data_IF_129528186506
#
_entry.id   IF_129528186506
#
_cell.length_a   1.000
_cell.length_b   1.000
_cell.length_c   1.000
_cell.angle_alpha   90.00
_cell.angle_beta   90.00
_cell.angle_gamma   90.00
#
_symmetry.space_group_name_H-M   'P 1'
#
loop_
_entity.id
_entity.type
_entity.pdbx_description
1 polymer ?
#
# COMPACT_ATOMS: atom_id res chain seq x y z
N UNK A 1 -10.06 43.05 -33.21
CA UNK A 1 -11.22 43.61 -34.03
C UNK A 1 -11.75 41.94 -34.67
N UNK A 2 -12.89 41.91 -35.31
CA UNK A 2 -13.65 42.88 -34.98
C UNK A 2 -15.14 41.86 -36.26
N UNK A 3 -15.67 41.54 -35.75
CA UNK A 3 -17.04 40.93 -36.33
C UNK A 3 -18.07 41.88 -37.71
N UNK A 4 -18.53 40.80 -38.54
CA UNK A 4 -19.33 41.16 -39.16
C UNK A 4 -20.54 39.91 -39.25
N UNK A 5 -21.69 40.15 -38.79
CA UNK A 5 -22.86 39.47 -39.56
C UNK A 5 -23.56 39.74 -40.68
N UNK A 6 -24.51 39.16 -41.28
CA UNK A 6 -25.80 39.71 -42.22
C UNK A 6 -26.49 38.61 -42.12
N UNK A 7 -27.80 39.66 -42.08
CA UNK A 7 -29.33 39.60 -41.83
C UNK A 7 -29.73 38.95 -43.48
N UNK A 8 -31.31 38.69 -43.82
CA UNK A 8 -32.44 38.79 -43.06
C UNK A 8 -32.96 37.40 -43.64
N UNK A 9 -34.24 37.26 -44.04
CA UNK A 9 -35.74 37.31 -42.71
C UNK A 9 -36.22 35.62 -42.63
N UNK A 10 -37.13 35.17 -42.24
CA UNK A 10 -38.41 36.17 -41.57
C UNK A 10 -39.48 35.89 -42.77
N UNK A 11 -40.69 35.64 -42.16
CA UNK A 11 -42.38 35.27 -42.88
C UNK A 11 -42.99 33.83 -43.14
N UNK A 12 -44.02 33.62 -43.41
CA UNK A 12 -45.20 33.70 -42.01
C UNK A 12 -46.38 32.67 -42.66
N UNK A 13 -46.94 32.37 -41.61
CA UNK A 13 -48.48 31.67 -41.36
C UNK A 13 -48.18 30.57 -42.21
N UNK A 14 -49.14 29.49 -42.30
CA UNK A 14 -50.59 28.81 -41.27
C UNK A 14 -50.82 27.70 -41.42
N UNK A 15 -51.45 26.95 -41.09
CA UNK A 15 -53.48 27.12 -41.27
C UNK A 15 -53.67 25.92 -40.09
N UNK A 16 -55.01 25.41 -39.80
CA UNK A 16 -55.19 24.52 -38.97
C UNK A 16 -56.81 24.11 -39.92
N UNK A 17 -57.18 22.90 -39.27
CA UNK A 17 -59.07 22.10 -39.92
C UNK A 17 -58.81 21.43 -41.58
N UNK A 18 -59.99 20.72 -41.57
CA UNK A 18 -60.91 20.07 -40.82
C UNK A 18 -61.29 18.41 -41.24
N UNK A 19 -62.07 17.77 -40.66
CA UNK A 19 -62.70 16.25 -40.51
C UNK A 19 -63.57 16.11 -42.37
N UNK A 20 -64.01 14.39 -42.06
CA UNK A 20 -64.89 14.09 -42.62
C UNK A 20 -63.99 12.47 -42.80
N UNK A 21 -65.02 11.33 -42.77
CA UNK A 21 -66.88 11.79 -42.11
C UNK A 21 -67.17 10.24 -41.48
N UNK A 22 -67.79 10.16 -40.84
CA UNK A 22 -68.44 8.95 -39.87
C UNK A 22 -69.54 8.38 -41.41
N UNK A 23 -69.91 7.41 -41.09
CA UNK A 23 -70.92 6.35 -41.65
C UNK A 23 -70.93 4.92 -40.82
N UNK A 24 -72.31 4.62 -40.36
CA UNK A 24 -72.40 3.80 -39.98
C UNK A 24 -73.02 2.40 -40.79
N UNK A 25 -72.60 1.34 -40.26
CA UNK A 25 -73.21 -0.07 -40.68
C UNK A 25 -73.35 -0.87 -39.91
N UNK A 26 -74.59 -0.96 -39.89
CA UNK A 26 -74.98 -1.81 -38.30
C UNK A 26 -75.03 -3.38 -39.33
N UNK A 27 -74.41 -4.36 -38.25
CA UNK A 27 -74.39 -6.03 -38.90
C UNK A 27 -74.76 -6.44 -37.18
N UNK A 28 -75.73 -7.28 -36.68
CA UNK A 28 -75.94 -8.26 -35.42
C UNK A 28 -74.59 -8.92 -35.48
N UNK A 29 -74.06 -9.18 -34.18
CA UNK A 29 -73.38 -10.32 -33.71
C UNK A 29 -72.89 -10.36 -32.59
N UNK A 30 -73.38 -11.06 -31.45
CA UNK A 30 -72.71 -10.91 -30.26
C UNK A 30 -71.57 -11.45 -29.69
N UNK A 31 -70.53 -10.67 -28.99
CA UNK A 31 -69.92 -11.21 -28.23
C UNK A 31 -69.00 -10.63 -27.36
N UNK A 32 -68.45 -10.77 -25.85
CA UNK A 32 -67.55 -10.15 -25.15
C UNK A 32 -67.08 -9.32 -24.89
N UNK A 33 -67.60 -8.51 -23.76
CA UNK A 33 -66.99 -8.06 -22.95
C UNK A 33 -65.95 -6.61 -22.91
N UNK A 34 -65.83 -5.73 -23.27
CA UNK A 34 -64.53 -4.40 -22.89
C UNK A 34 -64.30 -5.00 -21.43
N UNK A 35 -63.40 -5.28 -21.25
CA UNK A 35 -62.64 -5.01 -19.74
C UNK A 35 -62.23 -3.78 -20.06
N UNK A 36 -62.08 -2.87 -19.43
CA UNK A 36 -60.80 -1.46 -20.04
C UNK A 36 -59.65 -1.64 -19.18
N UNK A 37 -58.67 -2.04 -19.60
CA UNK A 37 -57.56 -2.46 -19.52
C UNK A 37 -56.66 -0.94 -19.09
N UNK A 38 -57.11 -0.45 -17.84
CA UNK A 38 -56.01 0.06 -17.43
C UNK A 38 -54.68 -0.09 -17.13
N UNK A 39 -53.84 0.07 -18.23
CA UNK A 39 -52.53 -0.05 -18.39
C UNK A 39 -51.79 0.88 -16.93
N UNK A 40 -52.15 0.41 -15.99
CA UNK A 40 -51.29 1.14 -14.94
C UNK A 40 -49.78 1.22 -15.28
N UNK A 41 -49.14 2.08 -15.95
CA UNK A 41 -47.67 2.70 -15.60
C UNK A 41 -47.46 2.73 -14.97
N UNK A 42 -46.87 1.81 -13.64
CA UNK A 42 -46.49 1.57 -12.63
C UNK A 42 -44.79 1.80 -13.46
N UNK A 43 -44.29 3.12 -12.97
CA UNK A 43 -43.28 3.58 -13.04
C UNK A 43 -42.65 2.48 -12.21
N UNK A 44 -41.85 1.61 -12.08
CA UNK A 44 -40.99 0.32 -11.75
C UNK A 44 -40.24 1.45 -11.10
N UNK A 45 -39.79 2.01 -9.63
CA UNK A 45 -38.41 2.49 -9.40
C UNK A 45 -37.09 1.38 -9.87
N UNK A 46 -36.21 1.32 -10.26
CA UNK A 46 -34.65 1.13 -10.53
C UNK A 46 -34.90 -0.19 -9.17
N UNK A 47 -35.64 -0.49 -8.64
CA UNK A 47 -35.78 -1.88 -7.68
C UNK A 47 -35.10 -2.92 -8.53
N UNK A 48 -33.40 -3.21 -7.74
CA UNK A 48 -32.62 -4.57 -8.32
C UNK A 48 -31.70 -5.11 -7.18
N UNK A 49 -32.54 -5.34 -6.29
CA UNK A 49 -31.87 -5.49 -4.92
C UNK A 49 -32.77 -5.74 -3.80
N UNK A 50 -33.35 -7.26 -3.31
CA UNK A 50 -34.79 -7.37 -2.65
C UNK A 50 -34.71 -7.11 -0.88
N UNK A 51 -35.83 -7.34 -0.84
CA UNK A 51 -36.08 -6.69 1.17
C UNK A 51 -35.65 -7.45 2.02
N UNK A 52 -35.01 -8.21 1.82
CA UNK A 52 -34.50 -9.54 2.83
C UNK A 52 -33.06 -10.45 1.99
N UNK A 53 -32.57 -10.92 2.84
CA UNK A 53 -31.16 -11.71 3.19
C UNK A 53 -31.66 -12.75 1.50
N UNK A 54 -32.24 -13.69 1.32
CA UNK A 54 -32.72 -14.62 0.64
C UNK A 54 -33.00 -13.82 -1.11
N UNK A 55 -33.56 -12.88 -0.78
CA UNK A 55 -33.75 -11.65 -2.06
C UNK A 55 -32.85 -11.11 -2.20
N UNK A 56 -31.62 -10.72 -1.87
CA UNK A 56 -30.17 -10.13 -1.86
C UNK A 56 -29.78 -10.03 -3.00
N UNK A 57 -29.54 -8.78 -3.64
CA UNK A 57 -28.73 -8.96 -5.08
C UNK A 57 -27.28 -9.42 -4.59
N UNK A 58 -27.19 -10.54 -5.59
CA UNK A 58 -26.10 -11.71 -5.57
C UNK A 58 -25.22 -10.22 -6.45
N UNK A 59 -23.95 -9.84 -5.62
CA UNK A 59 -23.02 -9.14 -6.29
C UNK A 59 -21.65 -10.38 -6.83
N UNK A 60 -20.95 -11.55 -5.62
CA UNK A 60 -20.32 -12.49 -6.09
C UNK A 60 -19.10 -12.18 -5.41
N UNK A 61 -17.73 -12.54 -5.71
CA UNK A 61 -17.00 -12.18 -4.91
C UNK A 61 -16.17 -10.96 -5.43
N UNK A 62 -15.97 -9.97 -4.32
CA UNK A 62 -14.99 -8.96 -4.48
C UNK A 62 -13.71 -8.58 -5.24
N UNK A 63 -13.33 -8.44 -6.22
CA UNK A 63 -12.34 -8.03 -6.85
C UNK A 63 -11.91 -6.79 -7.01
N UNK A 64 -10.56 -5.93 -6.86
CA UNK A 64 -9.62 -4.79 -7.13
C UNK A 64 -9.86 -4.32 -8.70
N UNK A 65 -10.17 -4.78 -9.88
CA UNK A 65 -10.05 -4.84 -10.95
C UNK A 65 -11.31 -3.50 -11.19
N UNK A 66 -12.64 -3.40 -10.21
CA UNK A 66 -12.76 -1.99 -10.70
C UNK A 66 -13.97 -2.34 -9.42
N UNK A 67 -14.34 -0.64 -8.88
CA UNK A 67 -15.44 -0.15 -7.94
C UNK A 67 -16.40 -1.16 -8.92
N UNK A 68 -17.70 -1.85 -7.87
CA UNK A 68 -18.76 -2.35 -7.81
C UNK A 68 -19.54 -1.33 -7.57
N UNK A 69 -20.62 -0.85 -8.68
CA UNK A 69 -21.49 0.22 -8.61
C UNK A 69 -22.82 0.09 -8.79
N UNK A 70 -24.20 0.58 -7.96
CA UNK A 70 -25.46 0.50 -7.90
C UNK A 70 -26.21 1.51 -7.79
N UNK A 71 -27.33 1.41 -8.14
CA UNK A 71 -28.35 2.90 -8.53
C UNK A 71 -29.53 2.41 -8.24
N UNK A 72 -30.57 2.92 -6.73
CA UNK A 72 -31.56 2.49 -6.67
C UNK A 72 -32.64 3.60 -5.63
N UNK A 73 -33.91 3.20 -5.53
CA UNK A 73 -34.78 4.08 -4.51
C UNK A 73 -35.08 3.01 -3.27
N UNK A 74 -34.59 3.32 -1.85
CA UNK A 74 -35.27 2.78 -1.08
C UNK A 74 -36.64 4.01 -0.46
N UNK A 75 -37.49 3.39 -0.05
CA UNK A 75 -38.87 4.17 0.55
C UNK A 75 -39.78 3.86 1.00
N UNK A 76 -41.23 4.04 1.15
CA UNK A 76 -42.42 3.84 2.19
C UNK A 76 -43.02 2.24 1.98
N UNK A 77 -42.80 2.73 0.92
CA UNK A 77 -43.25 0.78 -0.41
C UNK A 77 -42.04 -0.58 -0.47
N UNK A 78 -40.88 0.26 -0.48
CA UNK A 78 -39.75 -0.52 -0.93
C UNK A 78 -38.68 0.16 0.15
N UNK A 79 -37.77 -0.65 1.40
CA UNK A 79 -37.87 -0.17 2.74
C UNK A 79 -36.44 -0.45 2.95
N UNK A 80 -36.09 -1.46 1.95
CA UNK A 80 -34.62 -2.00 2.20
C UNK A 80 -34.18 -2.90 0.94
N UNK A 81 -32.96 -2.39 0.60
CA UNK A 81 -32.24 -3.08 -0.13
C UNK A 81 -31.20 -3.82 -0.08
N UNK A 82 -30.98 -5.08 0.28
CA UNK A 82 -30.06 -5.97 0.27
C UNK A 82 -29.05 -5.89 -0.76
N UNK A 83 -27.79 -6.57 -0.81
CA UNK A 83 -26.98 -7.01 -1.44
C UNK A 83 -25.58 -7.87 -0.86
N UNK A 84 -25.67 -8.73 -1.58
CA UNK A 84 -24.38 -9.82 -0.50
C UNK A 84 -23.46 -10.10 -1.50
N UNK A 85 -22.34 -10.64 -0.83
CA UNK A 85 -20.87 -10.43 -1.38
C UNK A 85 -19.98 -11.24 -0.80
N UNK A 86 -18.90 -11.80 -1.39
CA UNK A 86 -18.08 -12.48 -0.62
C UNK A 86 -16.23 -11.95 -0.82
N UNK A 87 -15.91 -11.78 0.51
CA UNK A 87 -14.73 -11.76 0.39
C UNK A 87 -13.62 -13.15 0.47
N UNK A 88 -13.02 -13.16 -0.43
CA UNK A 88 -12.02 -14.08 -0.57
C UNK A 88 -10.57 -14.77 0.14
N UNK A 89 -9.89 -13.37 1.00
CA UNK A 89 -9.04 -13.34 1.48
C UNK A 89 -9.30 -11.88 2.17
N UNK A 90 -8.21 -11.57 3.58
CA UNK A 90 -9.14 -10.76 4.46
C UNK A 90 -8.58 -9.48 3.64
N UNK A 91 -9.40 -8.18 3.60
CA UNK A 91 -9.19 -7.56 2.93
C UNK A 91 -9.81 -6.33 3.53
N UNK A 92 -9.46 -5.02 3.24
CA UNK A 92 -9.89 -3.85 3.32
C UNK A 92 -10.88 -3.28 2.61
N UNK A 93 -12.22 -3.62 2.82
CA UNK A 93 -13.18 -2.65 2.24
C UNK A 93 -13.72 -1.36 2.15
N UNK A 94 -13.84 -0.77 1.44
CA UNK A 94 -14.33 0.64 1.24
C UNK A 94 -15.98 0.31 1.10
N UNK A 95 -17.01 0.75 1.60
CA UNK A 95 -18.61 1.25 0.97
C UNK A 95 -18.79 2.73 1.29
N UNK A 96 -19.21 3.20 -0.68
CA UNK A 96 -19.94 4.68 0.05
C UNK A 96 -21.11 4.59 -0.57
N UNK A 97 -21.96 5.60 0.20
CA UNK A 97 -23.59 5.46 -0.26
C UNK A 97 -23.00 7.03 -0.78
N UNK A 98 -23.42 7.75 -1.70
CA UNK A 98 -23.68 8.94 -2.29
C UNK A 98 -24.83 9.57 -3.07
N UNK A 99 -25.56 11.07 -3.04
CA UNK A 99 -26.49 11.17 -4.23
C UNK A 99 -27.53 11.35 -2.64
N UNK A 100 -27.39 11.04 -2.10
CA UNK A 100 -28.90 10.73 -0.91
C UNK A 100 -29.48 11.35 -0.30
N UNK A 101 -31.11 11.75 -1.24
CA UNK A 101 -31.41 12.80 -0.81
C UNK A 101 -32.52 13.07 0.64
N UNK A 102 -32.78 11.95 1.02
CA UNK A 102 -33.09 11.76 2.63
C UNK A 102 -32.68 10.90 3.32
N UNK A 103 -30.88 10.79 3.71
CA UNK A 103 -30.41 10.13 4.86
C UNK A 103 -30.71 8.42 5.16
N UNK A 104 -30.53 7.86 3.93
CA UNK A 104 -31.08 6.51 3.93
C UNK A 104 -29.62 5.74 5.08
N UNK A 105 -30.33 4.87 5.57
CA UNK A 105 -29.06 3.98 6.85
C UNK A 105 -28.29 2.85 5.87
N UNK A 106 -26.82 2.65 5.57
CA UNK A 106 -25.78 2.15 5.66
C UNK A 106 -25.75 1.17 6.29
N UNK A 107 -25.86 0.00 6.22
CA UNK A 107 -25.59 -1.30 6.91
C UNK A 107 -24.48 -2.20 6.58
N UNK A 108 -23.64 -2.63 7.47
CA UNK A 108 -23.20 -4.07 6.93
C UNK A 108 -23.38 -5.31 7.92
N UNK A 109 -23.65 -6.58 7.67
CA UNK A 109 -23.69 -7.22 8.23
C UNK A 109 -22.65 -8.72 8.02
N UNK A 110 -22.55 -9.41 8.94
CA UNK A 110 -21.57 -10.67 8.59
C UNK A 110 -22.67 -12.21 8.03
N UNK A 111 -22.14 -13.46 7.81
CA UNK A 111 -22.86 -14.13 7.62
C UNK A 111 -23.91 -14.60 8.59
N UNK A 112 -23.34 -14.21 9.81
CA UNK A 112 -23.94 -15.02 11.42
C UNK A 112 -25.53 -13.98 11.20
N UNK A 113 -25.16 -12.46 10.88
CA UNK A 113 -26.17 -11.51 10.77
C UNK A 113 -25.38 -10.70 11.92
N UNK A 114 -24.08 -10.69 12.51
CA UNK A 114 -23.65 -9.79 13.31
C UNK A 114 -23.34 -7.82 12.30
N UNK A 115 -23.94 -7.28 13.52
CA UNK A 115 -24.26 -5.79 12.37
C UNK A 115 -22.64 -5.40 12.76
N UNK A 116 -21.83 -4.93 12.00
CA UNK A 116 -20.71 -4.92 11.39
C UNK A 116 -20.10 -3.04 11.19
N UNK A 117 -21.29 -2.56 11.00
CA UNK A 117 -21.21 -0.99 10.67
C UNK A 117 -22.95 -0.58 10.36
N UNK A 118 -23.17 0.00 10.90
CA UNK A 118 -24.65 1.27 10.68
C UNK A 118 -23.85 2.95 11.04
N UNK A 119 -24.24 3.66 9.84
CA UNK A 119 -24.14 4.69 9.48
C UNK A 119 -25.03 5.78 11.00
N UNK A 120 -24.71 7.20 11.35
CA UNK A 120 -25.87 8.02 11.84
C UNK A 120 -26.51 8.92 10.31
N UNK A 121 -27.42 8.54 10.61
CA UNK A 121 -28.55 8.92 9.18
C UNK A 121 -28.87 10.69 9.30
N UNK A 122 -28.82 11.24 10.49
CA UNK A 122 -28.92 12.78 10.81
C UNK A 122 -27.51 13.12 9.73
N UNK A 123 -26.21 12.80 9.95
CA UNK A 123 -25.07 12.82 9.56
C UNK A 123 -24.98 12.88 7.67
N UNK A 124 -25.66 12.09 7.50
CA UNK A 124 -25.82 11.51 6.06
C UNK A 124 -26.41 12.91 5.18
N UNK A 125 -27.73 13.42 5.81
CA UNK A 125 -27.94 14.58 5.15
C UNK A 125 -26.86 15.17 4.90
N UNK A 126 -26.64 15.99 6.17
CA UNK A 126 -25.67 17.07 5.89
C UNK A 126 -24.00 16.98 5.51
N UNK A 127 -23.81 15.67 4.68
CA UNK A 127 -22.41 15.11 4.21
C UNK A 127 -23.23 14.60 2.81
N UNK A 128 -24.26 14.82 2.46
CA UNK A 128 -24.62 14.22 0.83
C UNK A 128 -24.33 13.00 0.47
N UNK A 129 -23.10 12.29 1.39
CA UNK A 129 -22.33 11.06 1.15
C UNK A 129 -22.48 9.74 2.76
N UNK A 130 -22.22 9.08 2.82
CA UNK A 130 -21.69 8.00 3.61
C UNK A 130 -20.42 7.20 2.98
N UNK A 131 -18.97 7.20 3.84
CA UNK A 131 -18.32 6.03 3.80
C UNK A 131 -17.78 5.36 4.96
N UNK A 132 -17.50 4.06 4.76
CA UNK A 132 -16.70 3.38 5.04
C UNK A 132 -15.81 2.75 5.38
N UNK A 133 -15.04 2.52 5.81
CA UNK A 133 -14.02 1.68 5.67
C UNK A 133 -13.84 0.24 6.53
N UNK A 134 -13.33 -1.11 6.09
CA UNK A 134 -13.38 -2.34 7.52
C UNK A 134 -12.70 -3.40 6.77
N UNK A 135 -11.56 -3.86 7.66
CA UNK A 135 -10.78 -4.81 7.22
C UNK A 135 -12.26 -6.01 7.36
N UNK A 136 -12.26 -6.83 6.88
CA UNK A 136 -13.41 -8.17 6.54
C UNK A 136 -12.38 -9.61 6.27
N UNK A 137 -12.61 -10.52 7.23
CA UNK A 137 -12.34 -11.89 7.20
C UNK A 137 -13.07 -12.41 6.01
N UNK A 138 -12.54 -13.36 5.36
CA UNK A 138 -12.91 -14.80 3.73
C UNK A 138 -14.19 -15.04 5.03
N UNK A 139 -15.46 -14.77 3.59
CA UNK A 139 -16.91 -15.09 3.86
C UNK A 139 -17.80 -14.35 3.55
N UNK A 140 -19.04 -14.58 3.30
CA UNK A 140 -19.92 -13.92 2.78
C UNK A 140 -20.32 -12.93 3.56
N UNK A 141 -20.50 -11.70 3.31
CA UNK A 141 -21.47 -10.74 3.80
C UNK A 141 -22.56 -9.66 3.16
N UNK A 142 -23.62 -9.25 4.07
CA UNK A 142 -24.55 -8.01 3.47
C UNK A 142 -24.31 -7.31 4.04
N UNK A 143 -24.65 -6.40 2.76
CA UNK A 143 -24.89 -4.49 2.88
C UNK A 143 -26.71 -4.57 2.62
N UNK A 144 -27.26 -3.68 3.82
CA UNK A 144 -28.45 -2.83 3.60
C UNK A 144 -28.25 -1.21 3.38
N UNK A 145 -29.64 -1.20 2.48
CA UNK A 145 -29.21 0.21 2.30
C UNK A 145 -30.99 0.61 2.92
N UNK A 146 -31.21 1.23 3.49
CA UNK A 146 -32.90 1.36 4.61
C UNK A 146 -33.36 2.75 5.07
N UNK A 147 -34.47 2.74 4.56
CA UNK A 147 -35.29 4.40 4.45
C UNK A 147 -36.42 3.96 5.64
N UNK A 148 -36.29 4.60 6.54
CA UNK A 148 -37.92 4.85 7.45
C UNK A 148 -38.86 5.98 7.05
N UNK A 149 -38.32 6.91 6.49
CA UNK A 149 -39.48 7.91 6.13
C UNK A 149 -39.52 8.58 4.55
N UNK A 150 -40.21 9.04 4.37
CA UNK A 150 -39.78 9.35 2.62
C UNK A 150 -39.46 8.47 1.49
N UNK A 151 -38.48 8.62 0.92
CA UNK A 151 -38.41 8.53 -0.05
C UNK A 151 -36.06 8.75 -0.29
N UNK A 152 -35.25 7.98 -0.89
CA UNK A 152 -33.82 8.05 -0.88
C UNK A 152 -33.92 7.38 -2.34
N UNK A 153 -33.00 8.45 -3.29
CA UNK A 153 -32.29 7.75 -4.09
C UNK A 153 -30.40 7.51 -3.63
N UNK A 154 -30.03 7.15 -4.17
CA UNK A 154 -28.67 6.81 -3.37
C UNK A 154 -27.75 6.53 -4.88
N UNK A 155 -26.79 6.06 -4.86
CA UNK A 155 -25.63 5.64 -5.51
C UNK A 155 -24.42 4.39 -4.54
N UNK A 156 -24.56 3.20 -4.55
CA UNK A 156 -24.00 2.40 -3.81
C UNK A 156 -22.55 1.99 -4.41
N UNK A 157 -21.59 2.38 -3.61
CA UNK A 157 -20.25 1.83 -4.41
C UNK A 157 -19.25 0.82 -3.16
N UNK A 158 -19.04 -0.18 -3.77
CA UNK A 158 -17.96 -0.93 -2.92
C UNK A 158 -16.95 -1.50 -3.75
N UNK A 159 -15.47 -1.40 -2.99
CA UNK A 159 -13.82 -1.24 -3.73
C UNK A 159 -13.02 -1.83 -2.37
N UNK A 160 -12.51 -3.19 -2.71
CA UNK A 160 -11.51 -3.19 -1.57
C UNK A 160 -10.06 -2.20 -1.78
N UNK A 161 -9.75 -1.68 -0.95
CA UNK A 161 -8.72 -0.48 -1.00
C UNK A 161 -7.64 -1.13 -0.43
N UNK A 162 -6.52 0.36 -0.35
CA UNK A 162 -5.28 -0.16 0.72
C UNK A 162 -5.90 0.23 2.26
N UNK A 163 -4.97 -0.17 2.99
CA UNK A 163 -4.56 0.35 4.48
C UNK A 163 -4.02 1.25 4.46
N UNK A 164 -4.95 2.52 4.70
CA UNK A 164 -4.01 3.91 5.21
C UNK A 164 -4.50 4.54 6.53
N UNK A 165 -3.61 5.31 6.84
CA UNK A 165 -3.63 6.11 8.32
C UNK A 165 -2.71 7.53 8.02
N UNK A 166 -3.26 8.13 8.80
CA UNK A 166 -2.32 9.29 9.34
C UNK A 166 -1.67 9.62 10.19
N UNK A 167 -0.41 10.28 9.93
CA UNK A 167 0.71 10.18 11.03
C UNK A 167 0.61 11.71 11.08
N UNK A 168 0.63 11.54 12.69
CA UNK A 168 0.98 12.95 13.30
C UNK A 168 2.31 13.07 13.80
N UNK A 169 3.41 13.90 13.53
CA UNK A 169 4.31 14.20 14.36
C UNK A 169 4.73 15.53 15.34
N UNK A 170 5.29 14.95 16.53
CA UNK A 170 5.60 16.10 17.17
C UNK A 170 6.92 16.80 17.06
N UNK A 171 6.63 18.29 17.36
CA UNK A 171 7.74 19.42 17.22
C UNK A 171 8.68 19.15 17.95
N UNK A 172 10.18 19.19 17.36
CA UNK A 172 11.65 18.59 17.79
C UNK A 172 11.46 20.41 18.42
N UNK A 173 11.37 20.05 20.08
CA UNK A 173 11.76 21.61 20.91
C UNK A 173 12.90 21.92 21.12
N UNK A 174 14.08 21.21 20.89
CA UNK A 174 15.16 22.12 20.84
C UNK A 174 15.44 22.85 19.63
N UNK A 175 14.88 22.67 18.50
CA UNK A 175 15.04 23.62 17.00
C UNK A 175 13.71 24.27 16.93
N UNK A 176 13.62 25.57 17.06
CA UNK A 176 12.63 26.50 17.34
C UNK A 176 11.61 26.47 16.44
N UNK A 177 11.89 26.43 15.29
CA UNK A 177 10.91 26.51 13.69
C UNK A 177 10.40 25.02 13.57
N UNK A 178 10.39 23.90 14.34
CA UNK A 178 9.69 22.66 13.68
C UNK A 178 8.69 22.28 14.43
N UNK A 179 7.30 22.92 13.94
CA UNK A 179 5.86 22.65 14.35
C UNK A 179 5.57 20.85 13.90
N UNK A 180 4.53 20.46 15.04
CA UNK A 180 4.02 19.38 15.11
C UNK A 180 3.47 19.79 13.59
N UNK A 181 3.25 18.14 13.08
CA UNK A 181 2.88 18.20 11.39
C UNK A 181 1.93 16.55 11.80
N UNK A 182 0.70 16.79 10.88
CA UNK A 182 -0.37 16.02 10.58
C UNK A 182 -0.44 15.44 9.19
N UNK A 183 -0.23 14.54 8.29
CA UNK A 183 -0.43 13.89 7.30
C UNK A 183 -1.30 13.16 6.70
N UNK A 184 -2.59 13.81 6.87
CA UNK A 184 -3.85 13.26 6.49
C UNK A 184 -3.81 11.93 5.38
N UNK A 185 -3.90 10.68 5.05
CA UNK A 185 -3.73 9.35 4.80
C UNK A 185 -2.08 9.47 4.37
N UNK A 186 -1.39 9.92 4.96
CA UNK A 186 0.45 10.15 4.75
C UNK A 186 0.87 8.52 5.41
N UNK A 187 0.44 7.39 5.32
CA UNK A 187 1.24 6.07 5.36
C UNK A 187 0.06 5.64 4.59
N UNK A 188 0.69 4.55 3.66
CA UNK A 188 -0.33 3.45 2.89
C UNK A 188 0.49 2.14 3.02
N UNK A 189 -0.26 1.09 3.22
CA UNK A 189 -0.37 -0.25 3.09
C UNK A 189 -0.79 -1.01 1.80
N UNK A 190 0.25 -1.33 0.48
CA UNK A 190 -0.32 -1.94 -0.33
C UNK A 190 0.34 -3.13 -0.83
N UNK A 191 -0.87 -4.27 -0.80
CA UNK A 191 -0.14 -5.27 -1.37
C UNK A 191 0.30 -5.42 -2.72
N UNK A 192 1.17 -6.59 -3.25
CA UNK A 192 1.78 -6.43 -4.47
C UNK A 192 1.96 -7.94 -4.72
N UNK A 193 2.02 -7.99 -5.97
CA UNK A 193 2.51 -9.52 -7.02
C UNK A 193 2.87 -9.12 -8.10
N UNK A 194 3.88 -10.33 -8.90
CA UNK A 194 4.33 -9.72 -9.91
C UNK A 194 4.07 -9.16 -11.18
N UNK A 195 2.75 -8.73 -10.76
CA UNK A 195 1.57 -7.66 -12.05
C UNK A 195 1.65 -6.49 -11.37
N UNK A 196 2.25 -6.43 -10.01
CA UNK A 196 2.07 -4.87 -9.78
C UNK A 196 1.24 -4.76 -8.24
N UNK A 197 0.66 -3.28 -7.77
CA UNK A 197 -0.01 -3.80 -6.38
C UNK A 197 -1.76 -4.05 -7.24
N UNK A 198 -2.03 -4.60 -5.90
CA UNK A 198 -3.58 -5.48 -5.93
C UNK A 198 -3.58 -4.56 -4.14
N UNK A 199 -5.60 -4.33 -4.58
CA UNK A 199 -6.33 -4.44 -2.66
C UNK A 199 -6.77 -5.84 -2.73
N UNK A 200 -6.56 -6.56 -3.60
CA UNK A 200 -7.50 -8.32 -2.66
C UNK A 200 -6.37 -8.28 -1.54
N UNK A 201 -7.37 -8.96 -0.90
CA UNK A 201 -6.75 -8.99 1.13
C UNK A 201 -5.32 -9.75 0.79
N UNK A 202 -4.82 -9.50 2.03
CA UNK A 202 -3.26 -9.78 2.63
C UNK A 202 -3.83 -11.20 3.73
N UNK A 203 -2.78 -12.30 3.36
CA UNK A 203 -3.35 -13.70 3.95
C UNK A 203 -2.56 -14.00 5.49
N UNK A 204 -3.45 -13.82 6.54
CA UNK A 204 -2.14 -14.07 7.92
C UNK A 204 -1.85 -15.42 8.03
N UNK A 205 -1.98 -16.52 7.20
CA UNK A 205 -0.61 -17.94 7.09
C UNK A 205 0.15 -17.43 6.35
N UNK A 206 0.40 -16.47 5.59
CA UNK A 206 1.19 -16.69 4.78
C UNK A 206 2.58 -16.12 5.27
N UNK A 207 3.92 -16.46 5.22
CA UNK A 207 5.46 -15.13 5.24
C UNK A 207 4.97 -14.29 4.66
N UNK A 208 5.22 -13.31 4.94
CA UNK A 208 5.24 -11.51 4.40
C UNK A 208 6.48 -10.67 4.54
N UNK A 209 6.48 -10.34 3.42
CA UNK A 209 7.76 -9.48 3.26
C UNK A 209 7.03 -7.99 3.01
N UNK A 210 7.69 -7.27 3.77
CA UNK A 210 7.31 -5.86 3.37
C UNK A 210 8.69 -5.13 3.11
N UNK A 211 7.97 -4.46 2.08
CA UNK A 211 9.45 -3.07 1.70
C UNK A 211 8.75 -2.15 1.65
N UNK A 212 9.67 -0.95 2.32
CA UNK A 212 9.67 0.18 2.91
C UNK A 212 10.80 1.10 2.28
N UNK A 213 10.23 2.17 1.36
CA UNK A 213 10.76 3.01 0.52
C UNK A 213 11.83 4.29 1.66
N UNK A 214 13.01 4.97 0.80
CA UNK A 214 13.96 5.84 1.34
C UNK A 214 12.65 7.26 1.14
N UNK A 215 13.75 8.01 1.92
CA UNK A 215 13.66 9.28 1.70
C UNK A 215 13.17 9.78 0.03
N UNK A 216 12.13 10.69 -0.18
CA UNK A 216 11.52 11.30 -1.33
C UNK A 216 11.68 10.43 -2.66
N UNK A 217 11.33 8.84 -2.33
CA UNK A 217 10.86 7.95 -2.96
C UNK A 217 8.98 7.46 -2.42
N UNK A 218 8.96 6.50 -3.75
CA UNK A 218 7.79 5.37 -2.76
C UNK A 218 7.56 4.43 -3.17
N UNK A 219 6.62 4.07 -2.97
CA UNK A 219 6.28 2.28 -3.63
C UNK A 219 5.90 2.22 -4.84
N UNK A 220 6.12 2.90 -5.81
CA UNK A 220 5.73 3.22 -7.04
C UNK A 220 7.23 3.68 -7.52
N UNK A 221 8.05 4.03 -6.74
CA UNK A 221 9.54 4.34 -7.21
C UNK A 221 10.31 3.41 -8.29
N UNK A 222 11.06 3.26 -9.36
CA UNK A 222 11.01 2.70 -10.20
C UNK A 222 11.75 1.39 -9.78
N UNK A 223 12.81 1.29 -8.78
CA UNK A 223 13.51 0.76 -7.97
C UNK A 223 12.51 -0.04 -7.38
N UNK A 224 12.29 0.69 -5.95
CA UNK A 224 11.55 -0.11 -5.06
C UNK A 224 9.81 -1.22 -5.69
N UNK A 225 9.48 -0.23 -6.66
CA UNK A 225 8.30 -1.02 -7.60
C UNK A 225 8.97 -2.64 -8.22
N UNK A 226 9.98 -2.15 -8.79
CA UNK A 226 10.86 -3.38 -9.52
C UNK A 226 11.44 -4.42 -8.44
N UNK A 227 12.14 -3.92 -6.89
CA UNK A 227 12.07 -4.50 -6.18
C UNK A 227 10.91 -6.01 -5.43
N UNK A 228 9.96 -5.21 -5.20
CA UNK A 228 8.60 -5.49 -4.69
C UNK A 228 7.70 -6.53 -5.55
N UNK A 229 7.87 -6.13 -7.07
CA UNK A 229 7.17 -7.20 -8.54
C UNK A 229 8.71 -8.37 -8.55
N UNK A 230 9.77 -8.26 -8.18
CA UNK A 230 11.01 -9.25 -8.53
C UNK A 230 10.68 -10.17 -7.30
N UNK A 231 10.78 -9.64 -6.01
CA UNK A 231 10.19 -10.20 -4.60
C UNK A 231 8.96 -11.36 -4.81
N UNK A 232 7.60 -10.45 -5.18
CA UNK A 232 6.44 -11.54 -5.60
C UNK A 232 6.68 -12.32 -6.68
N UNK A 233 7.11 -12.25 -7.52
CA UNK A 233 7.65 -12.99 -8.97
C UNK A 233 8.25 -14.43 -8.39
N UNK A 234 8.94 -14.19 -7.27
CA UNK A 234 10.03 -15.45 -6.83
C UNK A 234 9.34 -15.85 -5.49
N UNK A 235 8.44 -15.50 -5.16
CA UNK A 235 8.04 -15.95 -4.03
C UNK A 235 6.26 -16.23 -3.57
N UNK A 236 5.75 -15.13 -4.30
CA UNK A 236 4.33 -15.59 -4.26
C UNK A 236 3.62 -16.80 -4.33
N UNK A 237 4.42 -17.60 -4.77
CA UNK A 237 3.90 -19.22 -5.20
C UNK A 237 4.79 -20.23 -4.28
N UNK A 238 5.68 -19.33 -3.40
CA UNK A 238 6.06 -20.32 -2.04
C UNK A 238 5.67 -20.00 -0.73
N UNK A 239 4.35 -19.85 -0.66
CA UNK A 239 3.86 -19.51 0.57
C UNK A 239 4.23 -17.55 1.17
N UNK A 240 4.87 -16.93 0.50
CA UNK A 240 5.08 -15.75 1.06
C UNK A 240 4.04 -14.88 0.31
N UNK A 241 3.99 -13.60 0.58
CA UNK A 241 3.11 -12.14 0.04
C UNK A 241 3.89 -11.47 0.39
N UNK A 242 3.90 -10.16 -0.57
CA UNK A 242 4.85 -9.30 -0.41
C UNK A 242 3.95 -7.55 -0.45
N UNK A 243 3.69 -7.00 0.75
CA UNK A 243 3.38 -5.43 0.99
C UNK A 243 4.59 -4.48 0.21
N UNK A 244 4.18 -3.51 0.50
CA UNK A 244 4.80 -2.48 0.08
C UNK A 244 4.08 -1.46 1.17
N UNK A 245 5.00 -0.49 2.75
CA UNK A 245 4.91 0.61 3.13
C UNK A 245 5.04 1.68 2.35
N UNK A 246 4.14 2.26 1.93
CA UNK A 246 4.08 3.53 1.47
C UNK A 246 4.08 5.16 1.78
N UNK A 247 5.03 5.59 2.51
CA UNK A 247 5.15 6.79 3.19
C UNK A 247 5.50 7.76 2.94
N UNK A 248 5.23 8.40 1.38
CA UNK A 248 5.77 9.19 0.76
C UNK A 248 5.78 10.66 1.12
N UNK A 249 4.84 11.26 1.97
CA UNK A 249 4.18 12.04 1.98
C UNK A 249 5.39 13.09 3.34
N UNK A 250 5.07 12.15 4.16
CA UNK A 250 6.48 12.06 5.57
C UNK A 250 7.66 11.74 4.92
N UNK A 251 8.17 11.12 3.82
CA UNK A 251 9.63 10.74 3.44
C UNK A 251 9.91 12.01 2.70
N UNK A 252 8.74 12.91 2.30
CA UNK A 252 9.28 13.95 1.80
C UNK A 252 10.08 15.40 2.19
N UNK A 253 11.23 15.24 1.93
CA UNK A 253 11.74 16.05 3.10
C UNK A 253 13.18 16.71 2.17
N UNK A 254 13.30 18.52 2.01
CA UNK A 254 13.75 19.04 0.93
C UNK A 254 15.06 19.33 1.81
N UNK A 255 15.48 19.23 3.02
CA UNK A 255 16.60 19.62 3.74
C UNK A 255 17.62 19.08 3.53
N UNK A 256 18.51 19.09 3.90
CA UNK A 256 20.25 18.18 3.24
C UNK A 256 20.16 17.28 4.15
N UNK A 257 20.17 17.39 5.45
CA UNK A 257 20.07 16.31 6.58
C UNK A 257 18.20 16.16 6.74
N UNK A 258 17.82 14.78 6.56
CA UNK A 258 16.48 15.14 6.65
C UNK A 258 15.32 14.84 8.04
N UNK A 259 16.11 15.59 8.61
CA UNK A 259 15.26 16.01 9.83
C UNK A 259 13.59 15.39 10.03
N UNK A 260 13.09 15.94 8.98
CA UNK A 260 11.52 16.41 8.97
C UNK A 260 11.12 14.90 8.46
N UNK A 261 11.92 14.13 7.87
CA UNK A 261 11.25 12.89 7.61
C UNK A 261 11.99 11.92 8.32
N UNK A 262 12.87 12.00 9.44
CA UNK A 262 13.42 11.59 10.17
C UNK A 262 12.28 10.87 11.54
N UNK A 263 11.70 12.26 11.86
CA UNK A 263 10.79 12.15 12.91
C UNK A 263 9.49 11.55 12.59
N UNK A 264 9.40 11.49 11.43
CA UNK A 264 8.09 10.27 11.11
C UNK A 264 8.18 8.81 11.60
N UNK A 265 9.78 8.78 11.39
CA UNK A 265 9.76 6.84 11.45
C UNK A 265 8.88 6.31 12.39
N UNK A 266 9.07 6.63 13.53
CA UNK A 266 8.50 5.84 14.78
C UNK A 266 7.19 5.86 14.38
N UNK A 267 6.28 6.55 14.19
CA UNK A 267 5.09 6.90 13.94
C UNK A 267 4.56 6.42 12.78
N UNK A 268 5.39 6.40 11.66
CA UNK A 268 4.95 5.31 10.21
C UNK A 268 5.59 3.81 10.63
N UNK A 269 6.03 3.29 11.96
CA UNK A 269 6.29 2.15 12.14
C UNK A 269 5.48 1.64 12.96
N UNK A 270 4.94 2.04 14.40
CA UNK A 270 3.84 1.93 15.57
C UNK A 270 2.23 2.05 14.20
N UNK A 271 2.62 2.51 13.28
CA UNK A 271 0.89 2.58 12.59
C UNK A 271 1.29 1.35 11.31
N UNK A 272 2.77 1.08 10.96
CA UNK A 272 2.06 -0.56 9.99
C UNK A 272 2.32 -1.47 11.12
N UNK A 273 3.01 -1.17 12.25
CA UNK A 273 3.24 -2.42 12.65
C UNK A 273 1.59 -2.76 14.00
N UNK A 274 1.01 -1.94 14.22
CA UNK A 274 -0.57 -2.20 14.40
C UNK A 274 -1.67 -2.57 13.38
N UNK A 275 -1.27 -2.30 12.42
CA UNK A 275 -1.98 -2.58 11.02
C UNK A 275 -1.88 -4.39 10.93
N UNK A 276 -0.63 -4.35 10.92
CA UNK A 276 -0.14 -5.94 11.17
C UNK A 276 -0.65 -6.76 11.88
N UNK A 277 -0.42 -6.05 13.10
CA UNK A 277 -1.10 -6.32 14.56
C UNK A 277 -2.94 -7.07 13.73
N UNK A 278 -3.34 -6.17 13.70
CA UNK A 278 -4.97 -5.78 13.38
C UNK A 278 -4.95 -6.78 12.21
N UNK A 279 -4.26 -6.89 11.22
CA UNK A 279 -4.42 -8.19 9.91
C UNK A 279 -4.01 -9.46 10.74
N UNK A 280 -3.44 -9.98 11.74
CA UNK A 280 -3.29 -10.96 12.64
C UNK A 280 -2.03 -11.52 12.20
N UNK A 281 -0.99 -10.74 11.50
CA UNK A 281 0.65 -11.39 10.78
C UNK A 281 1.31 -10.88 12.25
N UNK A 282 1.88 -12.27 12.61
CA UNK A 282 2.84 -12.50 13.63
C UNK A 282 4.22 -12.22 13.11
N UNK A 283 5.08 -11.91 14.27
CA UNK A 283 6.81 -11.54 14.49
C UNK A 283 7.56 -12.46 13.20
N UNK A 284 7.05 -13.75 13.72
CA UNK A 284 7.78 -14.76 13.27
C UNK A 284 7.40 -15.45 11.78
N UNK A 285 6.88 -14.19 11.24
CA UNK A 285 6.40 -14.71 9.54
C UNK A 285 6.49 -13.30 8.61
N UNK A 286 7.34 -11.94 9.69
CA UNK A 286 7.05 -11.07 8.67
C UNK A 286 9.04 -10.66 8.55
N UNK A 287 9.34 -10.51 7.00
CA UNK A 287 10.36 -10.71 6.88
C UNK A 287 10.14 -8.53 6.35
N UNK A 288 11.03 -7.51 6.83
CA UNK A 288 11.11 -6.35 6.38
C UNK A 288 12.57 -5.98 5.50
N UNK A 289 11.98 -4.84 4.10
CA UNK A 289 13.23 -4.71 3.48
C UNK A 289 13.25 -3.16 3.38
N UNK A 290 14.24 -2.59 4.16
CA UNK A 290 14.50 -0.86 3.98
C UNK A 290 15.36 -0.50 3.42
N UNK A 291 14.62 0.50 2.58
CA UNK A 291 16.24 1.57 1.80
C UNK A 291 16.28 3.24 2.41
N UNK A 292 17.49 3.30 2.75
CA UNK A 292 18.01 4.65 3.05
C UNK A 292 16.90 4.78 4.24
N UNK A 293 16.14 6.41 4.67
CA UNK A 293 15.37 5.98 5.47
C UNK A 293 14.36 4.99 6.33
N UNK A 294 13.80 4.40 5.12
CA UNK A 294 13.27 3.15 5.34
C UNK A 294 13.91 1.65 6.07
N UNK A 295 15.31 1.89 5.96
CA UNK A 295 15.91 0.93 7.06
C UNK A 295 15.37 1.07 8.56
N UNK A 296 15.64 2.15 8.88
CA UNK A 296 15.00 2.64 10.14
C UNK A 296 13.70 2.42 10.47
N UNK A 297 12.68 2.93 9.77
CA UNK A 297 11.06 2.11 9.88
C UNK A 297 10.94 0.67 9.67
N UNK A 298 11.78 0.01 9.05
CA UNK A 298 12.11 -1.65 8.99
C UNK A 298 12.30 -1.71 10.68
N UNK A 299 13.82 -1.21 11.10
CA UNK A 299 14.32 -1.37 12.65
C UNK A 299 13.12 -1.13 13.48
N UNK A 300 12.09 -0.17 13.51
CA UNK A 300 11.38 0.35 14.26
C UNK A 300 9.95 -0.81 14.47
N UNK A 301 9.65 -0.99 13.13
CA UNK A 301 9.11 -2.00 13.23
C UNK A 301 9.10 -3.81 13.94
N UNK A 302 10.73 -3.62 13.44
CA UNK A 302 11.19 -5.00 14.54
C UNK A 302 11.21 -4.54 16.16
N UNK A 303 11.51 -3.11 16.64
CA UNK A 303 11.61 -2.89 17.66
C UNK A 303 10.05 -3.05 18.31
N UNK A 304 8.93 -2.68 17.75
CA UNK A 304 8.09 -2.37 17.96
C UNK A 304 6.79 -4.17 18.12
N UNK A 305 7.82 -4.94 17.13
CA UNK A 305 7.31 -6.34 16.92
C UNK A 305 8.56 -7.51 18.12
N UNK A 306 9.02 -6.37 18.93
CA UNK A 306 9.83 -7.25 19.47
C UNK A 306 10.93 -8.33 18.92
N UNK A 307 11.80 -7.85 17.55
CA UNK A 307 12.00 -9.05 17.04
C UNK A 307 11.28 -9.71 15.64
N UNK A 308 11.17 -9.17 14.22
CA UNK A 308 10.92 -9.72 13.37
C UNK A 308 11.60 -10.88 12.55
N UNK A 309 10.98 -11.98 12.19
CA UNK A 309 11.98 -13.17 11.78
C UNK A 309 13.65 -12.82 10.80
N UNK A 310 13.20 -11.68 9.96
CA UNK A 310 13.93 -11.73 9.26
C UNK A 310 13.61 -9.61 8.70
N UNK A 311 15.29 -9.39 8.53
CA UNK A 311 15.15 -7.34 8.22
C UNK A 311 16.79 -7.51 7.32
N UNK A 312 16.20 -6.99 6.20
CA UNK A 312 17.33 -5.99 5.42
C UNK A 312 17.48 -4.99 5.16
N UNK A 313 18.30 -4.41 5.65
CA UNK A 313 18.88 -3.17 5.55
C UNK A 313 19.84 -3.35 4.34
N UNK A 314 19.05 -1.98 3.25
CA UNK A 314 19.38 -1.34 1.55
C UNK A 314 20.27 0.11 2.44
N UNK A 315 21.63 -0.36 2.15
CA UNK A 315 22.26 1.36 2.49
C UNK A 315 21.34 2.51 3.25
N UNK A 316 21.24 1.99 4.78
CA UNK A 316 20.94 2.82 5.67
C UNK A 316 21.27 4.09 5.71
N UNK A 317 20.26 5.33 5.71
CA UNK A 317 20.73 6.49 5.62
C UNK A 317 21.77 7.43 6.59
N UNK A 318 22.82 7.88 6.23
CA UNK A 318 23.75 8.20 6.78
C UNK A 318 23.04 9.72 7.62
N UNK A 319 23.94 10.47 8.58
CA UNK A 319 24.25 9.74 9.99
C UNK A 319 23.44 9.57 10.83
N UNK A 320 23.15 7.78 11.17
CA UNK A 320 22.07 7.20 11.86
C UNK A 320 22.07 7.62 13.48
N UNK A 321 23.04 8.66 13.99
CA UNK A 321 22.91 8.74 15.43
C UNK A 321 22.79 9.91 15.56
N UNK A 322 22.34 11.17 14.58
CA UNK A 322 21.87 12.47 14.42
C UNK A 322 20.54 12.67 14.36
N UNK A 323 19.65 11.27 14.00
CA UNK A 323 18.46 11.33 13.98
C UNK A 323 17.47 11.20 15.02
N UNK A 324 16.94 11.89 15.37
CA UNK A 324 15.37 11.98 16.27
C UNK A 324 14.57 11.01 15.21
N UNK A 325 13.82 10.14 15.80
CA UNK A 325 13.17 8.73 15.00
C UNK A 325 11.51 9.31 15.41
N UNK A 326 11.54 10.02 16.75
CA UNK A 326 10.13 9.97 17.31
C UNK A 326 9.28 11.74 17.13
N UNK A 327 10.00 12.49 16.95
CA UNK A 327 9.84 13.85 16.87
C UNK A 327 9.92 14.65 18.74
N UNK A 328 9.62 13.85 19.72
CA UNK A 328 9.42 13.97 21.11
C UNK A 328 10.17 14.61 21.87
N UNK A 329 11.19 13.98 21.72
CA UNK A 329 12.78 13.99 22.59
C UNK A 329 14.08 14.19 21.94
N UNK A 330 15.03 15.45 21.17
CA UNK A 330 15.54 15.74 20.37
C UNK A 330 16.93 15.13 21.16
N UNK A 331 17.16 13.98 19.94
CA UNK A 331 18.41 13.02 20.20
C UNK A 331 18.17 12.05 20.92
N UNK A 332 16.97 11.50 22.23
CA UNK A 332 16.68 10.50 22.48
C UNK A 332 16.06 9.25 22.48
N UNK A 333 15.64 9.43 20.55
CA UNK A 333 15.36 8.12 19.68
C UNK A 333 15.81 7.79 18.73
N UNK A 334 17.20 6.77 19.24
CA UNK A 334 18.36 6.60 18.03
C UNK A 334 17.48 5.67 17.21
N UNK A 335 18.75 5.19 16.41
CA UNK A 335 18.62 4.14 15.89
C UNK A 335 18.61 2.72 16.42
N UNK A 336 18.04 1.87 16.34
CA UNK A 336 18.10 0.27 16.52
C UNK A 336 18.94 -0.40 16.18
N UNK A 337 20.26 -0.79 16.88
CA UNK A 337 20.90 -2.28 16.12
C UNK A 337 20.27 -3.12 15.38
N UNK A 338 20.69 -3.04 13.99
CA UNK A 338 19.77 -4.17 12.96
C UNK A 338 19.42 -5.43 13.13
N UNK A 339 20.93 -5.99 14.04
CA UNK A 339 20.43 -7.53 15.04
C UNK A 339 19.31 -7.66 16.28
N UNK A 340 19.57 -6.80 16.77
CA UNK A 340 18.68 -6.35 18.31
C UNK A 340 17.23 -6.44 17.69
N UNK A 341 16.80 -6.34 16.45
CA UNK A 341 15.29 -6.20 16.23
C UNK A 341 15.12 -6.98 15.23
N UNK A 342 15.46 -7.81 15.05
CA UNK A 342 15.04 -9.11 14.23
C UNK A 342 15.78 -10.55 14.38
N UNK A 343 15.69 -11.48 14.36
CA UNK A 343 15.87 -12.87 14.65
C UNK A 343 17.12 -13.28 13.44
N UNK A 344 16.82 -12.32 12.35
CA UNK A 344 18.14 -12.62 11.87
C UNK A 344 18.42 -10.83 10.96
N UNK A 345 19.30 -10.77 10.66
CA UNK A 345 19.26 -9.05 9.73
C UNK A 345 20.63 -9.08 8.54
N UNK A 346 20.22 -9.14 7.75
CA UNK A 346 21.17 -8.26 6.95
C UNK A 346 21.39 -7.03 6.12
N UNK A 347 22.83 -6.61 6.31
CA UNK A 347 22.73 -4.86 5.87
C UNK A 347 23.27 -5.31 4.09
N UNK A 348 22.94 -4.65 3.09
CA UNK A 348 24.20 -4.08 2.26
C UNK A 348 24.52 -2.75 2.03
N UNK A 349 25.60 -1.90 1.82
CA UNK A 349 25.71 -0.78 2.19
C UNK A 349 27.05 -0.80 1.49
N UNK A 350 26.77 1.10 0.45
CA UNK A 350 28.38 1.42 -0.46
C UNK A 350 29.35 1.58 0.30
N UNK A 351 30.50 1.32 -0.25
CA UNK A 351 31.61 1.52 0.41
C UNK A 351 31.78 3.34 0.57
N UNK A 352 32.54 3.76 1.60
CA UNK A 352 32.83 5.02 1.80
C UNK A 352 34.10 5.77 0.61
N UNK A 353 34.52 5.51 -0.31
CA UNK A 353 34.69 6.17 -1.79
C UNK A 353 34.02 7.26 -2.19
N UNK A 354 32.54 7.38 -1.32
CA UNK A 354 32.04 8.44 -2.33
C UNK A 354 31.98 9.68 -0.73
N UNK A 355 32.65 10.99 -1.60
CA UNK A 355 33.00 12.08 -0.94
C UNK A 355 31.48 12.55 0.10
N UNK A 356 31.38 13.07 1.25
CA UNK A 356 30.51 12.76 2.07
C UNK A 356 29.63 14.10 1.89
N UNK A 357 29.76 14.99 0.83
CA UNK A 357 29.55 16.18 0.38
C UNK A 357 27.89 15.90 -0.01
N UNK A 358 28.06 14.99 -0.58
CA UNK A 358 26.25 14.47 -0.83
C UNK A 358 25.73 13.97 0.39
N UNK A 359 25.04 14.33 1.01
CA UNK A 359 24.29 14.28 2.48
C UNK A 359 23.52 12.92 1.83
N UNK A 360 23.74 11.81 1.08
CA UNK A 360 23.00 10.79 0.94
C UNK A 360 23.88 9.50 0.66
N UNK A 361 25.03 8.82 1.48
CA UNK A 361 25.67 7.81 0.76
C UNK A 361 24.89 6.85 2.48
N UNK A 362 25.06 6.03 2.35
CA UNK A 362 25.15 4.42 3.57
C UNK A 362 25.73 5.06 4.64
N UNK A 363 25.01 4.55 5.87
CA UNK A 363 25.47 4.65 7.39
C UNK A 363 26.22 2.60 7.39
N UNK A 364 27.72 2.95 7.03
CA UNK A 364 28.40 1.61 7.45
C UNK A 364 28.44 1.26 8.76
N UNK A 365 28.71 2.45 9.68
CA UNK A 365 28.57 1.83 10.95
C UNK A 365 27.52 1.43 11.58
N UNK A 366 25.98 1.84 10.85
CA UNK A 366 24.95 1.29 11.20
C UNK A 366 24.87 -0.10 10.51
N UNK A 367 25.06 -0.17 9.32
CA UNK A 367 25.35 -1.17 8.60
C UNK A 367 25.96 -2.15 9.28
N UNK A 368 26.88 -2.05 9.74
CA UNK A 368 27.70 -3.10 10.62
C UNK A 368 26.85 -3.63 12.16
N UNK A 369 25.46 -2.93 12.38
CA UNK A 369 25.00 -3.46 13.49
C UNK A 369 23.98 -4.36 12.93
N UNK A 370 24.17 -5.16 11.78
CA UNK A 370 23.44 -6.14 11.18
C UNK A 370 24.45 -7.77 11.98
N UNK A 371 23.55 -9.17 11.22
CA UNK A 371 23.91 -9.75 11.94
C UNK A 371 24.86 -10.20 11.04
N UNK A 372 24.64 -10.15 9.49
CA UNK A 372 25.97 -10.17 8.25
C UNK A 372 25.89 -8.36 8.03
N UNK A 373 27.10 -8.00 7.30
CA UNK A 373 26.97 -7.01 6.63
C UNK A 373 27.90 -7.10 4.91
N UNK A 374 27.83 -6.40 3.73
CA UNK A 374 28.23 -6.57 2.69
C UNK A 374 28.38 -5.21 2.25
N UNK A 375 29.23 -4.51 1.91
CA UNK A 375 30.02 -3.49 1.16
C UNK A 375 29.57 -4.06 -0.46
N UNK A 376 29.18 -2.75 -0.77
CA UNK A 376 28.84 -2.76 -2.24
C UNK A 376 30.01 -1.68 -3.45
N UNK A 377 30.32 -2.65 -4.06
CA UNK A 377 31.03 -1.93 -4.99
C UNK A 377 31.28 -2.13 -5.86
N UNK A 378 31.36 -0.55 -6.68
CA UNK A 378 30.62 -0.54 -8.38
C UNK A 378 31.78 -0.07 -9.31
N UNK A 379 31.62 -1.19 -10.20
CA UNK A 379 32.64 -1.13 -10.92
C UNK A 379 32.91 0.47 -11.70
N UNK A 380 33.58 1.01 -11.36
CA UNK A 380 34.01 2.45 -12.37
C UNK A 380 32.89 3.42 -11.55
N UNK A 381 33.79 2.88 -9.75
CA UNK A 381 32.38 4.23 -9.09
C UNK A 381 32.45 5.86 -9.09
N UNK A 382 33.62 6.09 -9.57
CA UNK A 382 34.03 7.80 -9.82
C UNK A 382 33.12 8.19 -10.82
N UNK A 383 32.12 7.77 -11.41
CA UNK A 383 31.15 8.08 -12.87
C UNK A 383 30.17 7.85 -12.06
N UNK A 384 29.97 6.86 -11.01
CA UNK A 384 28.19 6.92 -10.69
C UNK A 384 27.65 7.98 -9.88
N UNK A 385 28.33 8.54 -8.99
CA UNK A 385 28.04 9.55 -8.30
C UNK A 385 26.92 9.06 -7.06
N UNK A 386 27.20 9.78 -5.67
CA UNK A 386 26.89 9.19 -4.38
C UNK A 386 25.57 9.16 -4.31
N UNK A 387 24.53 9.90 -4.66
CA UNK A 387 23.01 9.98 -4.64
C UNK A 387 22.62 8.27 -6.05
N UNK A 388 23.51 8.19 -6.64
CA UNK A 388 23.27 7.27 -7.72
C UNK A 388 23.71 5.61 -7.33
N UNK A 389 24.50 5.71 -6.63
CA UNK A 389 25.37 4.37 -5.62
C UNK A 389 24.29 3.80 -4.99
N UNK A 390 23.86 4.95 -3.97
CA UNK A 390 22.68 4.70 -2.46
C UNK A 390 21.65 4.13 -3.33
N UNK A 391 20.78 4.52 -4.40
CA UNK A 391 19.47 4.32 -5.04
C UNK A 391 19.95 2.64 -5.71
N UNK A 392 21.52 2.63 -5.89
CA UNK A 392 21.42 1.41 -7.24
C UNK A 392 21.72 0.25 -5.98
N UNK A 393 22.09 0.14 -4.78
CA UNK A 393 21.58 -0.81 -3.74
C UNK A 393 20.35 -1.67 -3.96
N UNK A 394 19.27 -1.11 -3.88
CA UNK A 394 17.73 -1.90 -4.26
C UNK A 394 18.00 -2.59 -5.55
N UNK A 395 18.74 -2.18 -6.88
CA UNK A 395 19.26 -2.90 -8.10
C UNK A 395 20.11 -4.50 -7.70
N UNK A 396 21.00 -4.63 -6.70
CA UNK A 396 22.33 -5.14 -6.05
C UNK A 396 21.40 -5.86 -5.42
N UNK A 397 20.47 -5.97 -4.55
CA UNK A 397 20.03 -6.83 -3.77
C UNK A 397 18.70 -7.58 -4.57
N UNK A 398 17.99 -6.91 -5.31
CA UNK A 398 17.33 -7.23 -6.20
C UNK A 398 17.80 -8.15 -7.55
N UNK A 399 18.78 -7.95 -7.83
CA UNK A 399 19.52 -8.99 -8.28
C UNK A 399 20.25 -10.25 -7.50
N UNK A 400 20.42 -10.23 -6.55
CA UNK A 400 20.74 -10.99 -5.23
C UNK A 400 19.69 -12.19 -5.20
N UNK A 401 18.32 -11.40 -5.31
CA UNK A 401 17.38 -12.69 -4.92
C UNK A 401 17.22 -13.24 -6.21
N UNK A 402 17.37 -12.44 -7.26
CA UNK A 402 17.06 -13.26 -8.74
C UNK A 402 17.86 -14.26 -9.37
N UNK A 403 19.30 -14.12 -8.60
CA UNK A 403 20.12 -15.10 -9.17
C UNK A 403 20.73 -16.36 -7.95
N UNK A 404 19.43 -16.11 -7.54
CA UNK A 404 19.23 -17.38 -6.16
C UNK A 404 20.73 -17.37 -5.13
N UNK A 405 21.26 -16.09 -4.83
CA UNK A 405 22.78 -15.82 -4.24
C UNK A 405 22.05 -15.44 -2.85
N UNK A 406 21.01 -14.70 -2.80
CA UNK A 406 20.64 -14.48 -0.96
C UNK A 406 19.31 -15.24 -1.20
N UNK A 407 18.50 -15.89 -0.30
CA UNK A 407 17.61 -16.29 -0.62
C UNK A 407 16.30 -16.31 0.68
N UNK A 408 14.99 -16.92 0.32
CA UNK A 408 14.20 -15.74 2.12
C UNK A 408 13.86 -17.47 2.45
N UNK A 409 14.01 -18.34 2.07
CA UNK A 409 13.90 -19.84 2.57
C UNK A 409 15.52 -20.10 3.14
N UNK A 410 16.17 -19.55 3.22
CA UNK A 410 17.84 -19.97 4.11
C UNK A 410 17.95 -18.63 5.09
N UNK A 411 16.86 -17.95 5.54
CA UNK A 411 16.71 -16.49 6.31
C UNK A 411 18.04 -15.61 5.34
N UNK A 412 17.74 -15.73 4.48
CA UNK A 412 18.64 -14.89 3.59
C UNK A 412 20.55 -15.09 4.54
N UNK A 413 20.88 -16.13 4.79
CA UNK A 413 22.08 -15.75 5.09
C UNK A 413 23.08 -16.40 4.90
N UNK A 414 24.28 -15.39 4.69
CA UNK A 414 25.86 -15.97 4.17
C UNK A 414 26.05 -17.60 5.01
N UNK A 415 27.15 -17.84 4.10
CA UNK A 415 28.00 -19.40 5.06
C UNK A 415 28.26 -19.04 6.85
N UNK A 416 28.62 -19.55 7.65
CA UNK A 416 28.43 -19.60 8.85
C UNK A 416 29.94 -19.75 9.22
N UNK A 417 30.35 -18.52 10.18
CA UNK A 417 31.43 -18.72 10.49
C UNK A 417 33.07 -17.53 9.51
N UNK A 418 32.34 -16.42 9.31
CA UNK A 418 33.04 -15.71 8.79
C UNK A 418 32.88 -14.61 9.65
N UNK A 419 34.49 -13.79 9.75
CA UNK A 419 34.72 -12.83 10.59
C UNK A 419 34.98 -11.45 10.42
N UNK A 420 34.91 -10.90 11.13
CA UNK A 420 34.44 -9.53 10.21
C UNK A 420 35.89 -8.52 9.31
N UNK A 421 36.00 -8.34 8.65
CA UNK A 421 37.45 -8.55 8.13
C UNK A 421 37.54 -7.06 6.68
N UNK A 422 36.88 -6.59 6.77
CA UNK A 422 36.34 -4.84 5.64
C UNK A 422 36.37 -4.17 6.45
N UNK A 423 37.02 -2.99 6.79
CA UNK A 423 36.20 -1.55 7.02
C UNK A 423 35.58 -0.73 5.96
N UNK A 424 34.97 0.05 6.11
CA UNK A 424 33.71 0.84 5.57
C UNK A 424 34.57 1.10 3.87
N UNK A 425 35.62 1.73 3.72
CA UNK A 425 36.42 1.88 2.60
C UNK A 425 36.52 0.23 1.49
N UNK A 426 36.19 -1.06 1.65
CA UNK A 426 36.06 -1.95 1.12
C UNK A 426 37.35 -2.79 1.30
N UNK A 427 38.50 -2.42 2.26
CA UNK A 427 39.90 -2.65 2.45
C UNK A 427 39.87 -3.73 4.13
N UNK A 428 40.47 -4.54 3.12
CA UNK A 428 41.19 -6.09 4.20
C UNK A 428 41.78 -5.21 5.39
N UNK A 429 41.11 -5.82 6.61
CA UNK A 429 42.14 -5.20 8.13
C UNK A 429 42.29 -6.61 8.85
N UNK A 430 43.09 -6.54 9.40
CA UNK A 430 43.57 -7.84 10.77
C UNK A 430 42.50 -7.92 11.85
N UNK A 431 42.29 -6.53 12.28
CA UNK A 431 41.59 -6.69 13.19
C UNK A 431 40.77 -5.26 13.51
N UNK A 432 39.37 -5.12 13.71
CA UNK A 432 38.58 -4.14 13.39
C UNK A 432 38.21 -3.79 12.02
N UNK A 433 37.85 -4.89 11.70
CA UNK A 433 36.82 -4.79 10.07
C UNK A 433 35.40 -4.84 11.08
N UNK A 434 34.41 -3.87 10.28
CA UNK A 434 33.16 -4.17 10.74
C UNK A 434 32.06 -4.92 9.26
N UNK A 435 32.70 -5.56 8.28
CA UNK A 435 31.49 -6.06 7.18
C UNK A 435 32.34 -7.35 6.98
N UNK A 436 31.71 -8.36 6.65
CA UNK A 436 32.27 -9.62 6.73
C UNK A 436 32.55 -10.31 4.96
N UNK A 437 32.08 -9.44 3.96
CA UNK A 437 31.64 -9.47 2.71
C UNK A 437 31.70 -7.94 1.79
N UNK A 438 31.97 -8.04 0.78
CA UNK A 438 31.48 -7.28 -0.47
C UNK A 438 31.02 -7.60 -1.97
N UNK A 439 30.40 -7.28 -2.42
CA UNK A 439 29.62 -7.18 -3.87
C UNK A 439 30.17 -6.70 -4.54
N UNK A 440 30.47 -6.88 -5.77
CA UNK A 440 31.03 -6.34 -6.75
C UNK A 440 29.87 -6.24 -7.89
N UNK A 441 29.33 -4.84 -7.96
CA UNK A 441 28.34 -4.81 -9.23
C UNK A 441 28.34 -4.08 -10.53
N UNK A 442 28.10 -3.88 -11.51
CA UNK A 442 27.67 -2.57 -12.72
C UNK A 442 27.06 -1.70 -11.75
N UNK A 443 27.42 -0.90 -12.56
CA UNK A 443 26.73 0.92 -12.49
C UNK A 443 24.90 0.53 -12.42
N UNK A 444 24.50 -0.73 -13.12
CA UNK A 444 23.29 -1.13 -13.42
C UNK A 444 22.70 -2.26 -12.00
N UNK A 445 23.66 -2.16 -10.97
CA UNK A 445 23.11 -3.31 -10.12
C UNK A 445 22.97 -4.77 -10.14
N UNK A 446 23.11 -5.17 -11.29
CA UNK A 446 24.16 -6.70 -11.88
C UNK A 446 25.47 -7.05 -11.07
N UNK A 447 25.10 -8.05 -9.93
CA UNK A 447 25.96 -8.69 -9.19
C UNK A 447 27.45 -9.40 -10.12
N UNK A 448 28.42 -9.33 -9.80
CA UNK A 448 29.52 -10.03 -10.71
C UNK A 448 30.57 -10.81 -9.96
N UNK A 449 30.71 -10.16 -8.72
CA UNK A 449 30.97 -10.85 -7.81
C UNK A 449 30.45 -10.86 -6.22
N UNK A 450 30.25 -12.05 -5.39
CA UNK A 450 30.59 -11.63 -3.83
C UNK A 450 31.78 -12.27 -3.65
N UNK A 451 32.64 -11.59 -2.33
CA UNK A 451 33.28 -11.68 -2.20
C UNK A 451 33.50 -11.69 -0.11
N UNK A 452 34.09 -12.75 0.59
CA UNK A 452 34.34 -12.36 2.17
C UNK A 452 35.41 -13.27 2.07
N UNK A 453 35.50 -13.38 3.37
CA UNK A 453 37.15 -14.29 3.78
C UNK A 453 36.18 -15.05 5.30
N UNK A 454 36.56 -16.44 4.33
CA UNK A 454 36.38 -17.59 5.35
C UNK A 454 37.74 -17.78 6.35
N UNK A 455 37.07 -17.72 7.85
CA UNK A 455 38.04 -17.62 8.76
C UNK A 455 39.52 -17.85 8.60
N UNK A 456 40.31 -17.08 9.74
CA UNK A 456 41.70 -17.10 9.93
C UNK A 456 42.69 -18.43 10.32
N UNK A 457 42.95 -19.06 9.06
CA UNK A 457 44.02 -19.87 9.49
C UNK A 457 45.16 -18.95 9.75
N UNK A 458 46.12 -20.22 10.40
CA UNK A 458 47.76 -20.21 10.63
C UNK A 458 48.12 -19.53 9.12
N UNK A 459 47.78 -19.84 7.95
CA UNK A 459 47.81 -19.40 6.69
C UNK A 459 47.92 -17.59 6.43
N UNK A 460 46.97 -17.21 7.26
CA UNK A 460 46.58 -15.97 6.56
C UNK A 460 45.22 -15.88 6.63
N UNK A 461 44.87 -14.68 5.92
CA UNK A 461 43.29 -14.36 5.31
C UNK A 461 43.27 -14.66 4.08
N UNK A 462 42.61 -16.01 3.54
CA UNK A 462 41.93 -16.48 2.19
C UNK A 462 41.03 -15.62 1.43
N UNK A 463 40.71 -14.65 0.57
CA UNK A 463 39.46 -14.61 0.39
C UNK A 463 38.45 -15.71 -0.46
N UNK A 464 37.79 -16.05 -0.22
CA UNK A 464 36.61 -16.99 -0.94
C UNK A 464 36.03 -16.13 -1.75
N UNK A 465 35.48 -16.71 -3.00
CA UNK A 465 34.49 -16.24 -4.43
C UNK A 465 34.02 -17.48 -4.54
N UNK A 466 32.39 -16.68 -3.37
CA UNK A 466 31.28 -17.93 -3.81
C UNK A 466 30.54 -17.97 -4.91
N UNK A 467 30.37 -16.78 -5.91
CA UNK A 467 29.47 -16.48 -6.99
C UNK A 467 30.41 -15.99 -8.02
N UNK A 468 30.55 -17.09 -8.83
CA UNK A 468 30.94 -16.82 -9.86
C UNK A 468 30.09 -16.84 -11.51
N UNK A 469 30.58 -16.14 -11.68
CA UNK A 469 29.09 -16.55 -13.58
C UNK A 469 30.16 -15.84 -14.68
#
# INVERSE_FOLDING_TARGET
MGIQFKKRSQNANSSLKLAGDLGDAAVQGNNLTHIVAVRSIARRSRDSAGNNRNSAKQIGTLTDNRPYRFRDEVGRADRNDYYTFTVGTRSNLKAVLSGVSSGPNLRLFGVNGSNLFRNNSKLAEAKQSIGYTRILNPGTYYIQVNQTTGRARYNLRLEPVSLVGNIENKGLSFLQNYPDLNYENGVNLYRYTKNGRTNIGIDPSKKTVVVVHGRGDSSEGSRIRKLLQTTARLYENQDYQVLALDWREPANDPIPVPFTAARSITPVAQWATQTLKNLGLTRNKITVFGHSLGAYVSAEIGREFRGVDQLVALDPAFPADQYDLNGNEPGDQKASDLKAVAKRSIALVVEDEFPSSDSIAGDNTQAGTAADSLLVQYNGAANLGATKAHTTVIDVFSNTLSEQYLKLENDLALPSGLDDVYNNSGRLVQRNGLHEGRVIATRTGKVRRLLYVERKTSSGLRQSVTWNR
#
